data_IF_890450669705
#
_entry.id   IF_890450669705
#
_cell.length_a   1.000
_cell.length_b   1.000
_cell.length_c   1.000
_cell.angle_alpha   90.00
_cell.angle_beta   90.00
_cell.angle_gamma   90.00
#
_symmetry.space_group_name_H-M   'P 1'
#
loop_
_entity.id
_entity.type
_entity.pdbx_description
1 polymer ?
#
# COMPACT_ATOMS: atom_id res chain seq x y z
N UNK A 1 17.36 -4.23 -62.60
CA UNK A 1 18.49 -2.98 -62.42
C UNK A 1 17.91 -2.21 -61.11
N UNK A 2 18.48 -2.17 -60.21
CA UNK A 2 18.46 -0.93 -59.11
C UNK A 2 19.22 -1.73 -57.51
N UNK A 3 20.05 -1.42 -57.00
CA UNK A 3 20.55 -1.88 -56.41
C UNK A 3 20.42 -2.47 -54.72
N UNK A 4 20.65 -2.89 -54.06
CA UNK A 4 20.63 -3.12 -52.52
C UNK A 4 21.10 -1.94 -51.57
N UNK A 5 20.15 -1.87 -50.85
CA UNK A 5 20.73 -0.80 -49.46
C UNK A 5 21.38 -1.40 -48.33
N UNK A 6 22.50 -0.88 -47.82
CA UNK A 6 23.53 -1.49 -46.89
C UNK A 6 22.83 -1.53 -45.37
N UNK A 7 22.93 -2.86 -44.88
CA UNK A 7 22.86 -2.73 -43.50
C UNK A 7 23.91 -2.29 -42.58
N UNK A 8 23.21 -1.02 -41.54
CA UNK A 8 24.64 -0.46 -40.79
C UNK A 8 24.63 -1.40 -39.62
N UNK A 9 25.57 -1.72 -39.26
CA UNK A 9 26.06 -2.81 -38.34
C UNK A 9 26.54 -1.99 -36.39
N UNK A 10 25.61 -1.96 -35.81
CA UNK A 10 25.80 -1.73 -34.53
C UNK A 10 27.33 -2.04 -33.51
N UNK A 11 27.79 -1.33 -33.44
CA UNK A 11 29.35 -1.82 -32.71
C UNK A 11 28.65 -1.61 -31.22
N UNK A 12 29.30 -2.20 -30.36
CA UNK A 12 29.02 -2.22 -28.76
C UNK A 12 29.77 -1.84 -28.53
N UNK A 13 29.17 -0.43 -27.27
CA UNK A 13 29.54 0.58 -26.53
C UNK A 13 30.58 0.13 -25.61
N UNK A 14 31.81 0.23 -25.27
CA UNK A 14 32.97 0.09 -24.58
C UNK A 14 33.12 0.95 -23.52
N UNK A 15 32.44 0.76 -22.00
CA UNK A 15 32.54 1.42 -20.84
C UNK A 15 33.95 1.54 -20.22
N UNK A 16 34.79 2.32 -20.67
CA UNK A 16 36.16 2.55 -19.77
C UNK A 16 35.87 3.33 -18.28
N UNK A 17 35.90 2.60 -17.70
CA UNK A 17 36.23 3.13 -16.41
C UNK A 17 37.52 3.03 -15.96
N UNK A 18 37.94 4.97 -16.22
CA UNK A 18 39.47 5.69 -15.35
C UNK A 18 39.17 5.58 -14.17
N UNK A 19 40.27 4.68 -13.38
CA UNK A 19 40.70 5.10 -12.20
C UNK A 19 41.55 6.36 -12.05
N UNK A 20 41.62 6.98 -11.53
CA UNK A 20 42.61 8.08 -11.18
C UNK A 20 43.02 7.76 -10.54
N UNK A 21 44.62 7.12 -10.41
CA UNK A 21 45.78 7.20 -9.58
C UNK A 21 46.19 8.17 -8.83
N UNK A 22 45.70 9.09 -7.90
CA UNK A 22 46.07 9.69 -6.97
C UNK A 22 47.48 9.17 -5.99
N UNK A 23 48.94 9.61 -6.43
CA UNK A 23 50.00 9.60 -6.24
C UNK A 23 50.30 10.64 -5.17
N UNK A 24 50.70 10.01 -3.40
CA UNK A 24 50.69 11.01 -2.31
C UNK A 24 52.04 11.37 -2.35
N UNK A 25 52.20 12.26 -2.59
CA UNK A 25 53.68 12.92 -1.77
C UNK A 25 53.52 12.91 -0.22
N UNK A 26 54.53 12.96 0.12
CA UNK A 26 54.87 12.93 1.71
C UNK A 26 54.88 13.90 2.48
N UNK A 27 53.89 13.79 3.74
CA UNK A 27 53.78 14.49 4.79
C UNK A 27 53.55 13.80 6.05
N UNK A 28 54.95 14.32 6.51
CA UNK A 28 55.66 13.21 7.75
C UNK A 28 54.46 13.40 8.96
N UNK A 29 53.27 12.26 9.25
CA UNK A 29 52.36 12.10 10.32
C UNK A 29 53.47 11.93 11.67
N UNK A 30 53.87 12.89 12.33
CA UNK A 30 54.55 12.58 13.97
C UNK A 30 53.39 11.74 14.47
N UNK A 31 53.66 10.52 15.28
CA UNK A 31 52.85 9.69 15.83
C UNK A 31 52.81 10.38 17.57
N UNK A 32 52.01 11.24 17.41
CA UNK A 32 51.65 11.89 19.11
C UNK A 32 51.20 10.59 19.94
N UNK A 33 52.34 10.19 21.08
CA UNK A 33 51.96 9.03 21.69
C UNK A 33 51.01 9.64 22.79
N UNK A 34 49.73 9.04 22.53
CA UNK A 34 48.48 9.29 23.45
C UNK A 34 48.64 8.74 25.04
N UNK A 35 49.42 9.18 25.57
CA UNK A 35 49.80 8.84 27.49
C UNK A 35 48.36 8.51 27.88
N UNK A 36 47.97 7.02 27.89
CA UNK A 36 46.67 6.62 28.59
C UNK A 36 46.98 6.98 29.51
N UNK A 37 46.44 8.01 30.84
CA UNK A 37 46.90 8.16 31.72
C UNK A 37 45.61 7.31 32.56
N UNK A 38 45.54 6.35 33.29
CA UNK A 38 44.79 5.27 33.94
C UNK A 38 44.03 6.29 34.71
N UNK A 39 42.95 7.12 34.25
CA UNK A 39 42.09 7.65 35.94
C UNK A 39 41.45 6.28 36.40
N UNK A 40 41.97 5.97 37.39
CA UNK A 40 41.39 4.73 38.35
C UNK A 40 40.48 5.61 38.99
N UNK A 41 38.93 4.91 38.66
CA UNK A 41 37.93 5.53 39.37
C UNK A 41 38.03 4.54 41.04
N UNK A 42 38.45 5.74 41.72
CA UNK A 42 38.07 5.21 42.95
C UNK A 42 36.64 5.22 43.52
N UNK A 43 35.89 4.60 43.28
CA UNK A 43 34.47 3.85 43.60
C UNK A 43 34.25 2.92 44.57
N UNK A 44 35.03 2.65 45.19
CA UNK A 44 35.41 1.48 46.34
C UNK A 44 36.54 1.57 47.19
N UNK A 45 36.42 2.90 47.96
CA UNK A 45 37.39 3.19 49.26
C UNK A 45 37.31 2.02 50.17
N UNK A 46 38.52 0.96 50.34
CA UNK A 46 38.90 0.75 51.17
C UNK A 46 38.36 -0.96 51.57
N UNK A 47 37.46 -1.35 50.42
CA UNK A 47 37.96 -2.79 50.47
C UNK A 47 38.59 -3.76 50.41
N UNK A 48 38.88 -4.50 51.21
CA UNK A 48 40.20 -5.77 51.04
C UNK A 48 40.59 -6.19 49.74
N UNK A 49 41.07 -6.81 49.32
CA UNK A 49 41.24 -7.59 48.37
C UNK A 49 40.46 -8.93 48.05
N UNK A 50 40.05 -9.27 49.07
CA UNK A 50 39.39 -10.65 49.19
C UNK A 50 37.94 -10.24 49.37
N UNK A 51 37.48 -8.91 49.96
CA UNK A 51 36.26 -8.91 49.88
C UNK A 51 35.47 -8.14 48.33
N UNK A 52 36.47 -7.56 47.42
CA UNK A 52 36.09 -7.79 45.92
C UNK A 52 35.72 -9.00 45.41
N UNK A 53 36.87 -9.91 45.85
CA UNK A 53 36.40 -10.97 45.25
C UNK A 53 35.23 -11.40 45.91
N UNK A 54 34.62 -12.00 47.25
CA UNK A 54 33.50 -12.13 47.22
C UNK A 54 32.31 -11.48 46.83
N UNK A 55 32.45 -10.09 46.41
CA UNK A 55 31.53 -9.17 45.88
C UNK A 55 31.20 -9.70 44.22
N UNK A 56 32.07 -9.89 43.93
CA UNK A 56 32.37 -10.32 42.14
C UNK A 56 31.89 -12.02 42.03
N UNK A 57 32.10 -12.56 43.06
CA UNK A 57 31.89 -13.86 43.21
C UNK A 57 29.95 -13.86 43.32
N UNK A 58 29.88 -12.86 43.93
CA UNK A 58 28.06 -13.29 44.34
C UNK A 58 27.34 -12.33 43.32
N UNK A 59 27.75 -11.53 42.97
CA UNK A 59 27.16 -10.76 41.42
C UNK A 59 27.70 -11.89 40.35
N UNK A 60 28.43 -12.23 40.52
CA UNK A 60 28.27 -13.80 39.16
C UNK A 60 27.40 -14.77 39.54
N UNK A 61 27.15 -15.40 40.79
CA UNK A 61 26.49 -16.33 40.95
C UNK A 61 25.08 -15.65 41.25
N UNK A 62 24.50 -14.61 41.63
CA UNK A 62 23.36 -14.39 40.96
C UNK A 62 22.73 -14.04 40.03
N UNK A 63 23.84 -13.35 38.94
CA UNK A 63 23.85 -13.89 37.22
C UNK A 63 23.69 -15.41 36.71
N UNK A 64 23.86 -15.65 37.00
CA UNK A 64 23.96 -17.33 36.72
C UNK A 64 22.49 -17.75 37.46
N UNK A 65 21.79 -17.52 38.32
CA UNK A 65 20.60 -17.75 38.91
C UNK A 65 19.17 -17.18 38.09
N UNK A 66 19.84 -16.37 37.58
CA UNK A 66 19.08 -15.34 36.66
C UNK A 66 19.45 -15.67 35.11
N UNK A 67 19.97 -15.97 34.69
CA UNK A 67 19.94 -16.63 33.59
C UNK A 67 19.37 -17.91 33.37
N UNK A 68 19.61 -19.10 34.45
CA UNK A 68 19.10 -19.88 34.56
C UNK A 68 17.06 -20.00 34.54
N UNK A 69 17.47 -19.12 35.16
CA UNK A 69 15.66 -19.14 35.83
C UNK A 69 15.18 -18.17 34.15
N UNK A 70 15.43 -17.73 33.33
CA UNK A 70 15.33 -17.01 32.47
C UNK A 70 15.16 -18.29 31.11
N UNK A 71 16.23 -18.75 31.01
CA UNK A 71 16.28 -20.03 30.49
C UNK A 71 15.27 -21.22 30.66
N UNK A 72 14.71 -21.25 32.02
CA UNK A 72 13.96 -21.81 32.65
C UNK A 72 12.26 -21.54 32.17
N UNK A 73 12.40 -20.27 32.11
CA UNK A 73 11.16 -19.76 31.88
C UNK A 73 11.57 -19.97 30.02
N UNK A 74 12.22 -19.58 29.11
CA UNK A 74 12.22 -19.45 27.32
C UNK A 74 11.63 -21.55 27.43
N UNK A 75 12.50 -22.21 28.04
CA UNK A 75 12.17 -23.95 27.87
C UNK A 75 10.70 -24.41 28.37
N UNK A 76 10.14 -23.22 29.45
CA UNK A 76 8.45 -23.70 29.63
C UNK A 76 8.39 -23.00 28.29
N UNK A 77 8.54 -22.10 28.19
CA UNK A 77 7.61 -21.15 27.10
C UNK A 77 7.29 -21.93 26.00
N UNK A 78 8.29 -22.68 25.47
CA UNK A 78 9.05 -23.70 24.28
C UNK A 78 8.50 -25.08 24.82
N UNK A 79 8.38 -25.26 25.88
CA UNK A 79 7.89 -26.63 25.69
C UNK A 79 6.12 -26.74 26.10
N UNK A 80 5.22 -25.51 26.11
CA UNK A 80 3.99 -25.28 25.87
C UNK A 80 3.64 -24.89 24.55
N UNK A 81 4.97 -23.98 23.98
CA UNK A 81 4.54 -23.98 22.45
C UNK A 81 4.62 -25.02 21.79
N UNK A 82 5.21 -26.32 22.11
CA UNK A 82 5.47 -27.13 21.14
C UNK A 82 4.55 -28.31 21.21
N UNK A 83 3.72 -28.40 22.60
CA UNK A 83 2.75 -29.69 22.43
C UNK A 83 1.93 -29.24 21.57
N UNK A 84 2.11 -29.07 20.26
CA UNK A 84 1.40 -29.25 19.07
C UNK A 84 0.64 -30.36 18.93
N UNK A 85 -0.36 -30.52 19.92
CA UNK A 85 -1.36 -31.92 19.90
C UNK A 85 -1.69 -31.52 18.21
N UNK A 86 -1.34 -32.49 17.94
CA UNK A 86 -2.05 -32.65 16.31
C UNK A 86 -3.70 -33.18 17.07
N UNK A 87 -4.47 -32.36 17.20
CA UNK A 87 -5.53 -32.29 16.98
C UNK A 87 -6.07 -31.70 15.72
N UNK A 88 -5.88 -32.54 14.93
CA UNK A 88 -6.84 -32.32 13.55
C UNK A 88 -8.19 -32.56 14.65
N UNK A 89 -8.83 -31.44 15.31
CA UNK A 89 -10.11 -31.11 15.58
C UNK A 89 -10.30 -29.86 13.99
N UNK A 90 -10.72 -30.63 12.79
CA UNK A 90 -11.28 -29.33 11.71
C UNK A 90 -12.25 -28.56 12.80
N UNK A 91 -11.57 -27.34 13.08
CA UNK A 91 -12.47 -26.63 13.25
C UNK A 91 -13.20 -26.09 12.59
N UNK A 92 -14.48 -26.24 12.09
CA UNK A 92 -15.01 -25.90 11.38
C UNK A 92 -15.15 -24.43 11.86
N UNK A 93 -16.02 -23.79 10.53
CA UNK A 93 -16.64 -22.43 11.90
C UNK A 93 -18.33 -22.31 11.90
N UNK A 94 -18.27 -21.95 13.15
CA UNK A 94 -19.18 -22.28 13.81
C UNK A 94 -20.98 -22.05 13.36
N UNK A 95 -20.85 -20.67 12.66
CA UNK A 95 -22.46 -20.31 11.70
C UNK A 95 -22.22 -20.75 10.17
N UNK A 96 -21.26 -21.20 9.71
CA UNK A 96 -21.17 -21.37 8.42
C UNK A 96 -19.68 -22.42 7.95
N UNK A 97 -20.37 -23.88 8.02
CA UNK A 97 -18.70 -24.71 7.88
C UNK A 97 -18.30 -24.80 6.20
N UNK A 98 -19.38 -23.95 5.55
CA UNK A 98 -18.33 -23.45 3.74
C UNK A 98 -17.68 -22.42 3.89
N UNK A 99 -17.31 -21.75 4.75
CA UNK A 99 -16.66 -20.61 5.02
C UNK A 99 -15.53 -20.88 6.09
N UNK A 100 -14.34 -20.75 6.17
CA UNK A 100 -13.19 -21.38 6.58
C UNK A 100 -13.19 -21.33 7.96
N UNK A 101 -12.32 -21.78 9.15
CA UNK A 101 -12.35 -21.74 10.68
C UNK A 101 -11.70 -20.55 11.16
N UNK A 102 -12.01 -19.59 11.94
CA UNK A 102 -11.23 -18.59 12.60
C UNK A 102 -12.18 -17.33 11.42
N UNK A 103 -12.52 -17.15 10.74
CA UNK A 103 -12.85 -16.31 9.84
C UNK A 103 -13.79 -15.52 10.73
N UNK A 104 -13.71 -14.27 10.88
CA UNK A 104 -14.60 -12.78 11.41
C UNK A 104 -16.27 -13.15 11.61
N UNK A 105 -16.86 -13.44 12.59
CA UNK A 105 -18.42 -13.45 12.33
C UNK A 105 -18.91 -12.41 11.64
N UNK A 106 -18.62 -11.33 10.86
CA UNK A 106 -19.38 -10.39 10.45
C UNK A 106 -18.51 -11.11 9.19
N UNK A 107 -17.44 -10.61 8.65
CA UNK A 107 -17.16 -11.55 7.35
C UNK A 107 -17.91 -13.08 6.88
N UNK A 108 -17.86 -13.97 7.92
CA UNK A 108 -18.75 -14.80 7.49
C UNK A 108 -20.22 -14.77 7.44
N UNK A 109 -21.02 -14.32 7.69
CA UNK A 109 -22.38 -13.84 7.42
C UNK A 109 -22.43 -13.27 6.37
N UNK A 110 -21.81 -12.28 5.77
CA UNK A 110 -21.48 -11.54 4.29
C UNK A 110 -21.25 -13.16 3.52
N UNK A 111 -20.59 -13.75 3.76
CA UNK A 111 -20.42 -14.79 2.83
C UNK A 111 -21.57 -15.88 2.82
N UNK A 112 -22.34 -16.25 3.73
CA UNK A 112 -23.68 -17.17 3.83
C UNK A 112 -24.80 -16.59 3.16
N UNK A 113 -24.84 -15.47 2.64
CA UNK A 113 -25.70 -14.78 1.80
C UNK A 113 -25.65 -14.74 0.64
N UNK A 114 -24.36 -15.22 0.09
CA UNK A 114 -23.89 -15.51 -1.64
C UNK A 114 -23.12 -16.51 -1.97
N UNK A 115 -22.91 -17.47 -0.76
CA UNK A 115 -21.68 -18.72 -1.46
C UNK A 115 -22.52 -19.65 -2.58
N UNK A 116 -23.76 -19.44 -3.09
CA UNK A 116 -24.36 -20.51 -3.89
C UNK A 116 -24.32 -19.76 -5.23
N UNK A 117 -23.16 -18.56 -5.42
CA UNK A 117 -23.74 -17.68 -6.85
C UNK A 117 -22.66 -17.81 -7.21
N UNK A 118 -21.15 -18.26 -6.83
CA UNK A 118 -20.46 -18.17 -8.00
C UNK A 118 -18.78 -18.68 -7.21
N UNK A 119 -17.79 -19.41 -8.31
CA UNK A 119 -17.01 -19.99 -8.12
C UNK A 119 -16.14 -19.12 -6.93
N UNK A 120 -15.57 -18.46 -7.49
CA UNK A 120 -14.35 -17.29 -6.86
C UNK A 120 -14.71 -17.37 -5.64
N UNK A 121 -16.00 -16.72 -5.65
CA UNK A 121 -16.52 -16.27 -4.19
C UNK A 121 -16.77 -17.57 -2.96
N UNK A 122 -16.92 -19.08 -3.35
CA UNK A 122 -17.15 -20.20 -2.59
C UNK A 122 -15.48 -20.75 -2.42
N UNK A 123 -14.43 -20.26 -2.91
CA UNK A 123 -13.46 -20.59 -3.01
C UNK A 123 -12.60 -19.85 -2.05
N UNK A 124 -12.67 -18.41 -1.89
CA UNK A 124 -12.44 -17.21 -1.36
C UNK A 124 -13.28 -17.64 0.55
N UNK A 125 -14.19 -17.97 0.49
CA UNK A 125 -14.73 -18.29 1.75
C UNK A 125 -14.19 -19.58 2.63
N UNK A 126 -13.32 -20.46 1.75
CA UNK A 126 -13.35 -21.74 2.17
C UNK A 126 -11.40 -21.26 2.44
N UNK A 127 -11.07 -20.19 2.08
CA UNK A 127 -9.82 -19.74 2.36
C UNK A 127 -9.68 -18.31 3.09
N UNK A 128 -10.85 -17.59 3.72
CA UNK A 128 -10.55 -16.71 4.13
C UNK A 128 -10.20 -16.03 5.34
N UNK A 129 -10.07 -16.90 6.28
CA UNK A 129 -9.21 -16.66 7.34
C UNK A 129 -7.57 -16.36 6.47
N UNK A 130 -7.39 -17.29 5.78
CA UNK A 130 -6.05 -16.91 5.11
C UNK A 130 -5.85 -16.07 4.51
N UNK A 131 -6.44 -15.00 4.02
CA UNK A 131 -6.04 -13.59 3.90
C UNK A 131 -5.52 -13.11 5.04
N UNK A 132 -4.35 -12.20 4.86
CA UNK A 132 -3.58 -11.34 5.76
C UNK A 132 -4.34 -9.72 5.92
N UNK A 133 -5.29 -9.40 5.61
CA UNK A 133 -6.20 -8.32 4.95
C UNK A 133 -7.69 -8.94 5.07
N UNK A 134 -8.73 -9.16 5.68
CA UNK A 134 -10.17 -9.36 5.59
C UNK A 134 -10.34 -8.59 5.01
N UNK A 135 -10.05 -7.24 4.25
CA UNK A 135 -10.99 -6.48 4.03
C UNK A 135 -10.74 -6.74 1.68
N UNK A 136 -9.77 -7.31 1.41
CA UNK A 136 -9.84 -8.28 0.83
C UNK A 136 -10.78 -9.11 0.41
N UNK A 137 -11.00 -10.16 1.27
CA UNK A 137 -12.47 -11.03 1.09
C UNK A 137 -13.72 -10.36 0.91
N UNK A 138 -13.65 -9.18 1.90
CA UNK A 138 -14.93 -8.30 1.82
C UNK A 138 -14.77 -7.01 0.40
N UNK A 139 -13.68 -6.95 -0.34
CA UNK A 139 -14.26 -6.61 -1.35
C UNK A 139 -14.57 -7.67 -2.65
N UNK A 140 -14.04 -8.72 -2.54
CA UNK A 140 -14.33 -10.08 -3.68
C UNK A 140 -16.21 -9.65 -3.10
N UNK A 141 -16.53 -9.52 -1.95
CA UNK A 141 -17.94 -9.96 -1.45
C UNK A 141 -18.93 -8.48 -2.53
N UNK A 142 -18.29 -7.36 -2.21
CA UNK A 142 -18.72 -6.38 -2.52
C UNK A 142 -18.86 -6.12 -4.07
N UNK A 143 -17.92 -6.47 -4.54
CA UNK A 143 -17.31 -5.94 -6.12
C UNK A 143 -16.71 -7.16 -6.80
N UNK A 144 -17.65 -8.22 -7.43
CA UNK A 144 -17.77 -9.50 -7.41
C UNK A 144 -16.88 -9.58 -9.01
N UNK A 145 -16.52 -8.36 -9.72
CA UNK A 145 -15.18 -8.54 -10.04
C UNK A 145 -14.13 -8.71 -10.11
N UNK A 146 -13.76 -8.21 -8.91
CA UNK A 146 -12.44 -8.28 -8.03
C UNK A 146 -12.17 -9.47 -7.70
N UNK A 147 -13.19 -10.70 -7.68
CA UNK A 147 -13.05 -11.74 -6.79
C UNK A 147 -11.98 -12.76 -7.73
N UNK A 148 -12.11 -12.54 -9.51
CA UNK A 148 -10.81 -13.58 -9.63
C UNK A 148 -9.32 -12.93 -8.85
N UNK A 149 -9.32 -11.39 -9.21
CA UNK A 149 -7.97 -11.10 -8.75
C UNK A 149 -7.74 -11.59 -6.83
N UNK A 150 -8.88 -11.05 -6.40
CA UNK A 150 -8.75 -11.41 -4.89
C UNK A 150 -8.24 -12.90 -4.46
N UNK A 151 -9.08 -13.77 -5.15
CA UNK A 151 -8.49 -15.54 -5.22
C UNK A 151 -7.17 -15.81 -6.06
N UNK A 152 -6.15 -15.24 -7.04
CA UNK A 152 -5.14 -14.78 -7.63
C UNK A 152 -3.99 -14.61 -6.05
N UNK A 153 -4.66 -14.03 -4.90
CA UNK A 153 -3.56 -13.35 -3.91
C UNK A 153 -2.75 -14.79 -3.23
N UNK A 154 -3.85 -16.14 -3.42
CA UNK A 154 -3.68 -17.57 -2.51
C UNK A 154 -3.95 -18.56 -3.29
N UNK A 155 -4.26 -18.28 -4.63
CA UNK A 155 -4.48 -19.61 -5.51
C UNK A 155 -3.53 -19.13 -6.82
N UNK A 156 -2.18 -19.56 -6.47
CA UNK A 156 -1.04 -19.47 -8.16
C UNK A 156 -1.48 -19.57 -9.48
N UNK A 157 -2.83 -20.86 -9.67
CA UNK A 157 -3.26 -21.19 -10.73
C UNK A 157 -4.04 -20.04 -11.55
N UNK A 158 -4.40 -19.37 -10.61
CA UNK A 158 -5.10 -18.35 -11.55
C UNK A 158 -4.36 -16.94 -11.28
N UNK A 159 -4.42 -16.38 -12.85
CA UNK A 159 -3.95 -15.16 -12.81
C UNK A 159 -4.76 -13.82 -12.66
N UNK A 160 -4.13 -12.54 -11.66
CA UNK A 160 -5.10 -11.79 -11.59
C UNK A 160 -5.42 -11.29 -13.45
N UNK A 161 -6.97 -10.94 -13.79
CA UNK A 161 -6.97 -9.97 -14.53
C UNK A 161 -6.28 -8.62 -14.51
N UNK A 162 -6.16 -8.26 -15.77
CA UNK A 162 -4.79 -7.00 -15.93
C UNK A 162 -5.96 -6.42 -16.99
N UNK A 163 -5.78 -5.11 -17.22
CA UNK A 163 -6.28 -4.47 -18.20
C UNK A 163 -5.16 -3.88 -18.90
N UNK A 164 -5.69 -3.73 -20.57
CA UNK A 164 -5.06 -3.39 -21.27
C UNK A 164 -5.53 -1.59 -21.24
N UNK A 165 -4.93 -0.45 -20.67
CA UNK A 165 -4.92 0.83 -20.42
C UNK A 165 -3.48 1.35 -21.11
N UNK A 166 -4.48 2.32 -22.48
CA UNK A 166 -3.68 2.88 -23.00
C UNK A 166 -3.93 4.46 -22.74
N UNK A 167 -3.19 5.61 -21.85
CA UNK A 167 -3.59 6.60 -21.63
C UNK A 167 -3.68 7.33 -22.95
N UNK A 168 -4.87 8.18 -23.09
CA UNK A 168 -5.26 9.24 -23.79
C UNK A 168 -5.49 10.71 -23.09
N UNK A 169 -4.69 11.27 -23.78
CA UNK A 169 -5.47 13.19 -23.53
C UNK A 169 -6.75 13.25 -23.71
N UNK A 170 -7.34 14.09 -22.92
CA UNK A 170 -9.09 14.20 -22.76
C UNK A 170 -9.91 12.79 -22.85
N UNK A 171 -9.14 11.37 -22.69
CA UNK A 171 -9.84 10.06 -22.51
C UNK A 171 -10.21 9.84 -20.83
N UNK A 172 -10.59 9.69 -20.39
CA UNK A 172 -10.42 9.41 -18.80
C UNK A 172 -10.67 7.49 -19.01
N UNK A 173 -9.21 6.98 -18.40
CA UNK A 173 -9.87 5.78 -18.23
C UNK A 173 -10.18 5.43 -16.97
N UNK A 174 -10.51 4.01 -17.36
CA UNK A 174 -11.74 3.03 -16.26
C UNK A 174 -10.71 2.29 -15.39
N UNK A 175 -9.70 2.77 -13.88
CA UNK A 175 -9.18 2.00 -13.89
C UNK A 175 -9.58 1.47 -12.02
N UNK A 176 -9.61 0.07 -11.68
CA UNK A 176 -9.87 -0.31 -10.02
C UNK A 176 -8.60 -0.97 -9.68
N UNK A 177 -8.26 -0.21 -8.26
CA UNK A 177 -7.68 -1.02 -7.40
C UNK A 177 -7.02 -2.13 -7.42
N UNK A 178 -8.50 -3.17 -7.53
CA UNK A 178 -7.84 -4.56 -7.82
C UNK A 178 -7.29 -4.99 -9.19
N UNK A 179 -6.79 -4.33 -10.39
CA UNK A 179 -6.13 -4.37 -11.20
C UNK A 179 -4.91 -5.55 -11.08
N UNK A 180 -4.59 -6.48 -12.05
CA UNK A 180 -3.67 -7.41 -11.67
C UNK A 180 -2.05 -6.50 -12.08
N UNK A 181 -2.08 -5.34 -12.56
CA UNK A 181 -1.02 -4.44 -12.82
C UNK A 181 -0.42 -4.25 -11.51
N UNK A 182 -1.31 -3.49 -10.43
CA UNK A 182 -1.02 -3.05 -9.37
C UNK A 182 -1.46 -3.80 -8.20
N UNK A 183 -2.53 -4.03 -8.16
CA UNK A 183 -3.49 -4.42 -7.02
C UNK A 183 -2.78 -5.27 -5.50
N UNK A 184 -1.79 -6.45 -5.84
CA UNK A 184 -1.11 -6.83 -5.06
C UNK A 184 -0.17 -5.76 -4.61
N UNK A 185 0.54 -4.78 -4.88
CA UNK A 185 1.61 -4.23 -4.66
C UNK A 185 1.33 -3.70 -3.28
N UNK A 186 2.01 -3.92 -2.21
CA UNK A 186 2.25 -2.97 -0.59
C UNK A 186 2.13 -1.71 -0.84
N UNK A 187 0.99 -1.03 -0.15
CA UNK A 187 0.67 -0.10 0.49
C UNK A 187 -0.15 0.37 1.33
N UNK A 188 0.32 1.22 2.36
CA UNK A 188 -0.49 1.66 3.46
C UNK A 188 -0.29 0.36 4.42
N UNK A 189 -1.33 -0.13 5.54
CA UNK A 189 -1.40 -1.37 6.01
C UNK A 189 -1.97 -2.27 5.58
N UNK A 190 -1.61 -2.68 3.82
CA UNK A 190 -2.42 -4.07 3.02
C UNK A 190 -1.88 -3.65 1.48
N UNK A 191 -2.59 -3.34 0.60
CA UNK A 191 -2.35 -3.58 -0.50
C UNK A 191 -2.71 -2.13 -1.27
N UNK A 192 -2.30 -2.09 -3.05
CA UNK A 192 -3.39 -0.94 -3.72
C UNK A 192 -4.43 -1.33 -4.01
N UNK A 193 -4.94 -2.79 -3.77
CA UNK A 193 -6.45 -2.91 -3.61
C UNK A 193 -7.38 -2.80 -2.42
N UNK A 194 -6.60 -2.44 -1.50
CA UNK A 194 -7.60 -1.95 0.27
C UNK A 194 -6.85 -0.62 0.10
N UNK A 195 -5.83 -0.11 0.01
CA UNK A 195 -5.40 1.45 0.16
C UNK A 195 -4.99 2.26 -0.53
N UNK A 196 -5.29 2.25 -2.13
CA UNK A 196 -4.49 2.67 -3.09
C UNK A 196 -4.96 3.43 -4.17
N UNK A 197 -6.74 3.99 -3.80
CA UNK A 197 -7.55 4.64 -4.51
C UNK A 197 -6.98 5.59 -4.85
N UNK A 198 -6.80 6.16 -3.97
CA UNK A 198 -5.49 8.08 -4.31
C UNK A 198 -4.97 7.47 -5.08
N UNK A 199 -4.23 6.58 -5.41
CA UNK A 199 -2.88 6.05 -6.27
C UNK A 199 -3.45 6.05 -8.09
N UNK A 200 -4.46 5.38 -7.87
CA UNK A 200 -5.37 4.92 -9.18
C UNK A 200 -5.93 6.32 -9.47
N UNK A 201 -6.32 6.91 -8.58
CA UNK A 201 -7.65 8.18 -9.47
C UNK A 201 -6.11 9.36 -9.71
N UNK A 202 -5.10 9.24 -9.27
CA UNK A 202 -3.91 10.21 -9.41
C UNK A 202 -3.59 9.60 -11.00
N UNK A 203 -3.23 8.30 -11.27
CA UNK A 203 -2.86 7.85 -12.16
C UNK A 203 -4.42 7.98 -13.67
N UNK A 204 -5.45 7.87 -13.18
CA UNK A 204 -6.76 8.17 -14.29
C UNK A 204 -6.28 9.63 -14.32
N UNK A 205 -6.70 10.15 -13.39
CA UNK A 205 -6.19 12.16 -13.50
C UNK A 205 -4.80 12.25 -14.44
N UNK A 206 -3.78 11.72 -14.20
CA UNK A 206 -2.50 12.43 -15.57
C UNK A 206 -3.13 11.83 -16.69
N UNK A 207 -3.85 10.16 -16.46
CA UNK A 207 -3.59 10.33 -17.95
C UNK A 207 -4.89 10.75 -19.16
N UNK A 208 -5.91 11.18 -18.39
CA UNK A 208 -6.74 11.96 -19.21
C UNK A 208 -6.49 13.47 -19.57
N UNK A 209 -5.39 14.11 -18.16
CA UNK A 209 -4.62 15.76 -18.78
C UNK A 209 -3.97 16.06 -19.32
N UNK A 210 -3.04 14.77 -19.49
CA UNK A 210 -1.29 15.02 -20.06
C UNK A 210 -1.31 14.01 -20.87
N UNK A 211 -2.42 13.06 -21.22
CA UNK A 211 -2.36 11.58 -21.99
C UNK A 211 -0.43 10.65 -21.35
N UNK A 212 -0.65 11.04 -19.75
CA UNK A 212 0.67 10.74 -19.20
C UNK A 212 0.72 9.37 -18.93
N UNK A 213 1.00 8.16 -18.79
CA UNK A 213 0.63 6.55 -18.26
C UNK A 213 2.27 6.24 -18.06
N UNK A 214 3.67 7.31 -18.19
CA UNK A 214 4.49 6.91 -17.91
C UNK A 214 5.05 6.32 -16.43
N UNK A 215 4.48 6.71 -15.16
CA UNK A 215 4.25 6.42 -13.56
C UNK A 215 2.97 5.73 -13.73
N UNK A 216 2.76 4.35 -13.03
CA UNK A 216 1.71 3.76 -13.25
C UNK A 216 1.47 3.53 -11.07
N UNK A 217 0.13 3.72 -10.73
CA UNK A 217 -0.03 3.52 -9.16
C UNK A 217 1.18 2.40 -8.54
N UNK A 218 1.58 1.60 -9.17
CA UNK A 218 2.80 0.99 -8.28
C UNK A 218 4.48 2.21 -7.92
N UNK A 219 4.49 2.60 -9.07
CA UNK A 219 5.19 4.15 -8.95
C UNK A 219 4.81 5.01 -7.72
N UNK A 220 3.85 5.39 -8.08
CA UNK A 220 2.96 6.38 -7.10
C UNK A 220 3.14 6.20 -5.40
N UNK A 221 3.12 4.22 -5.36
CA UNK A 221 3.02 3.46 -3.77
C UNK A 221 4.38 4.06 -3.46
N UNK A 222 5.54 3.86 -4.01
CA UNK A 222 6.85 4.17 -3.41
C UNK A 222 7.15 5.62 -3.56
N UNK A 223 6.31 6.68 -3.77
CA UNK A 223 6.56 7.89 -4.03
C UNK A 223 5.93 7.84 -1.74
N UNK A 224 4.70 7.68 -2.83
CA UNK A 224 3.51 8.18 -1.28
C UNK A 224 3.40 7.52 0.19
N UNK A 225 4.61 6.41 0.09
CA UNK A 225 4.84 5.67 1.51
C UNK A 225 4.59 6.62 2.54
N UNK A 226 5.51 7.47 2.71
CA UNK A 226 5.05 8.56 3.76
C UNK A 226 3.82 9.28 4.02
N UNK A 227 2.77 9.38 3.17
CA UNK A 227 1.72 9.74 3.02
C UNK A 227 0.66 8.75 2.86
N UNK A 228 0.69 7.45 3.53
CA UNK A 228 -0.16 6.52 3.77
C UNK A 228 -0.89 7.06 4.64
N UNK A 229 -2.11 6.92 4.87
CA UNK A 229 -3.44 7.33 5.79
C UNK A 229 -4.04 6.25 5.93
N UNK A 230 -5.08 5.65 7.20
CA UNK A 230 -5.55 4.36 7.40
C UNK A 230 -6.95 5.19 7.05
N UNK A 231 -7.27 6.51 7.48
CA UNK A 231 -8.44 6.74 7.01
C UNK A 231 -9.01 6.66 5.25
N UNK A 232 -7.95 7.20 4.34
CA UNK A 232 -8.65 7.35 2.98
C UNK A 232 -7.51 6.82 2.03
N UNK A 233 -6.44 5.98 2.65
CA UNK A 233 -5.31 5.31 1.93
C UNK A 233 -4.52 6.27 2.06
N UNK A 234 -4.87 7.49 1.38
CA UNK A 234 -3.65 8.38 0.72
C UNK A 234 -4.42 9.53 1.70
N UNK A 235 -3.37 10.27 1.92
CA UNK A 235 -3.48 11.91 2.18
C UNK A 235 -3.07 12.74 1.39
N UNK A 236 -4.17 13.33 1.42
CA UNK A 236 -4.11 14.88 0.26
C UNK A 236 -3.08 16.15 0.10
N UNK A 237 -2.06 15.72 1.07
CA UNK A 237 -0.82 16.28 1.07
C UNK A 237 0.15 16.06 0.12
N UNK A 238 0.04 14.46 -0.04
CA UNK A 238 0.63 13.74 -1.59
C UNK A 238 0.27 14.49 -2.70
N UNK A 239 -0.64 14.44 -3.36
CA UNK A 239 -1.66 15.27 -4.46
C UNK A 239 -0.82 16.81 -4.73
N UNK A 240 -1.13 17.60 -3.81
CA UNK A 240 -0.73 19.01 -3.37
C UNK A 240 0.90 19.07 -3.83
N UNK A 241 1.53 18.60 -3.16
CA UNK A 241 2.85 18.31 -3.08
C UNK A 241 3.47 18.04 -4.73
N UNK A 242 3.18 16.99 -4.87
CA UNK A 242 3.25 16.11 -6.66
C UNK A 242 2.77 16.70 -7.26
N UNK A 243 2.10 17.34 -7.39
CA UNK A 243 1.24 17.86 -8.77
C UNK A 243 1.80 18.63 -9.72
N UNK A 244 2.92 19.82 -9.28
CA UNK A 244 3.57 21.05 -9.92
C UNK A 244 5.08 19.53 -10.65
N UNK A 245 5.27 18.81 -9.95
CA UNK A 245 6.46 18.09 -10.44
C UNK A 245 5.31 17.37 -12.03
N UNK A 246 4.22 16.46 -11.38
CA UNK A 246 3.23 16.31 -12.50
C UNK A 246 2.88 16.61 -13.29
N UNK A 247 3.38 18.06 -14.01
CA UNK A 247 2.77 18.87 -14.63
C UNK A 247 1.58 19.36 -14.79
N UNK A 248 0.72 18.93 -13.05
CA UNK A 248 -0.92 19.48 -13.05
C UNK A 248 -0.87 20.75 -12.14
N UNK A 249 -1.50 21.45 -11.68
CA UNK A 249 -2.30 21.99 -11.11
C UNK A 249 -3.17 21.96 -9.64
N UNK A 250 -3.33 21.84 -8.77
CA UNK A 250 -4.04 21.67 -8.02
C UNK A 250 -4.55 22.66 -6.73
N UNK A 251 -6.27 22.69 -6.40
CA UNK A 251 -6.48 23.33 -5.32
C UNK A 251 -7.58 23.05 -4.57
N UNK A 252 -7.63 22.47 -3.58
CA UNK A 252 -8.41 22.18 -2.40
C UNK A 252 -9.66 23.66 -2.72
N UNK A 253 -10.97 22.85 -2.35
CA UNK A 253 -12.02 23.71 -1.83
C UNK A 253 -13.11 23.05 -1.00
N UNK A 254 -13.60 24.15 -0.66
CA UNK A 254 -14.63 23.69 0.63
C UNK A 254 -15.89 22.49 -0.33
N UNK A 255 -16.10 21.75 0.97
CA UNK A 255 -16.78 20.74 -0.27
C UNK A 255 -18.64 21.33 -0.44
N UNK A 256 -19.08 21.64 -1.38
CA UNK A 256 -20.48 22.80 -1.91
C UNK A 256 -20.58 22.14 -3.64
N UNK A 257 -21.88 21.86 -4.01
CA UNK A 257 -22.50 21.82 -5.07
C UNK A 257 -21.84 22.69 -6.06
N UNK A 258 -21.64 23.94 -6.11
CA UNK A 258 -20.94 24.95 -6.53
C UNK A 258 -19.48 25.00 -6.69
N UNK A 259 -18.99 24.67 -6.23
CA UNK A 259 -17.52 24.30 -5.85
C UNK A 259 -17.13 23.16 -6.54
N UNK A 260 -18.24 21.82 -6.50
CA UNK A 260 -17.94 20.48 -7.65
C UNK A 260 -17.98 21.14 -8.50
N UNK A 261 -19.17 22.05 -9.29
CA UNK A 261 -19.50 22.30 -10.32
C UNK A 261 -18.00 23.13 -11.11
N UNK A 262 -17.60 24.15 -10.42
CA UNK A 262 -16.21 24.73 -10.76
C UNK A 262 -15.03 24.14 -10.75
N UNK A 263 -15.00 22.84 -9.92
CA UNK A 263 -13.91 21.40 -10.13
C UNK A 263 -14.20 21.33 -11.36
N UNK A 264 -14.65 20.49 -12.05
CA UNK A 264 -14.77 19.49 -13.18
C UNK A 264 -15.76 20.18 -14.46
N UNK A 265 -14.95 20.31 -15.63
CA UNK A 265 -15.22 20.60 -16.98
C UNK A 265 -15.52 19.16 -18.02
N UNK A 266 -14.94 18.13 -17.17
CA UNK A 266 -15.18 17.35 -17.92
C UNK A 266 -13.81 16.77 -19.28
N UNK A 267 -13.07 18.36 -19.24
CA UNK A 267 -12.04 18.35 -20.75
C UNK A 267 -10.72 18.91 -20.11
N UNK A 268 -11.18 19.92 -19.08
CA UNK A 268 -9.33 20.60 -18.70
C UNK A 268 -9.25 20.75 -17.07
N UNK A 269 -10.50 20.24 -16.48
CA UNK A 269 -10.80 20.26 -15.00
C UNK A 269 -11.01 19.08 -14.74
N UNK A 270 -10.99 18.30 -13.73
CA UNK A 270 -11.29 16.98 -13.37
C UNK A 270 -11.39 17.45 -11.30
N UNK A 271 -12.25 17.06 -10.66
CA UNK A 271 -12.34 17.09 -9.20
C UNK A 271 -11.73 15.62 -9.11
N UNK A 272 -10.61 15.70 -8.10
CA UNK A 272 -10.47 14.20 -7.10
C UNK A 272 -11.39 14.59 -5.91
N UNK A 273 -11.99 13.61 -5.26
CA UNK A 273 -13.23 13.75 -4.00
C UNK A 273 -12.39 12.43 -3.25
N UNK A 274 -12.45 12.45 -2.01
CA UNK A 274 -12.05 11.94 -0.90
C UNK A 274 -13.77 11.84 0.00
N UNK A 275 -14.01 10.77 -0.77
CA UNK A 275 -15.72 10.14 -0.41
C UNK A 275 -15.48 9.55 0.85
N UNK A 276 -16.85 10.30 1.82
CA UNK A 276 -17.07 8.99 2.85
C UNK A 276 -17.32 7.69 3.69
N UNK A 277 -16.80 7.26 4.43
CA UNK A 277 -17.09 6.04 4.44
C UNK A 277 -18.82 5.51 4.27
N UNK A 278 -19.52 4.86 4.00
CA UNK A 278 -20.74 4.18 3.61
C UNK A 278 -21.04 4.88 2.00
N UNK A 279 -20.37 5.90 1.73
CA UNK A 279 -20.59 6.07 0.46
C UNK A 279 -20.76 5.00 -0.97
N UNK A 280 -19.64 4.58 -1.38
CA UNK A 280 -19.41 3.69 -2.38
C UNK A 280 -18.77 2.73 -1.54
N UNK A 281 -18.27 2.58 -0.46
CA UNK A 281 -17.32 1.21 -0.29
C UNK A 281 -17.67 2.01 1.47
N UNK A 282 -17.33 0.83 2.51
CA UNK A 282 -17.38 0.79 3.74
C UNK A 282 -16.25 1.43 4.48
N UNK A 283 -15.28 1.91 3.45
CA UNK A 283 -14.21 2.89 3.72
C UNK A 283 -14.20 3.90 3.25
N UNK A 284 -13.81 4.87 3.51
CA UNK A 284 -13.79 5.96 3.59
C UNK A 284 -12.19 6.03 1.81
N UNK A 285 -12.14 6.52 1.10
CA UNK A 285 -11.49 6.84 -0.35
C UNK A 285 -11.35 8.12 -1.41
N UNK A 286 -10.54 7.78 -2.01
CA UNK A 286 -10.33 8.22 -3.62
C UNK A 286 -10.89 7.86 -4.44
N UNK A 287 -11.46 9.35 -5.30
CA UNK A 287 -12.65 9.05 -6.86
C UNK A 287 -12.23 10.50 -7.25
N UNK A 288 -12.68 10.03 -8.79
CA UNK A 288 -12.81 10.77 -9.60
C UNK A 288 -13.67 11.43 -9.93
N UNK A 289 -14.45 12.84 -10.74
CA UNK A 289 -15.44 13.09 -10.88
C UNK A 289 -14.76 14.08 -12.33
N UNK A 290 -15.65 13.77 -13.04
CA UNK A 290 -14.74 14.30 -14.47
C UNK A 290 -16.07 15.36 -14.85
N UNK A 291 -17.07 15.16 -14.51
CA UNK A 291 -17.77 16.07 -15.00
C UNK A 291 -19.42 16.19 -14.38
N UNK A 292 -19.95 17.41 -13.94
CA UNK A 292 -21.81 17.56 -13.82
C UNK A 292 -22.24 17.90 -15.18
N UNK A 293 -22.75 17.01 -15.58
CA UNK A 293 -23.64 17.13 -16.58
C UNK A 293 -25.02 18.33 -16.35
N UNK A 294 -25.56 18.81 -17.51
CA UNK A 294 -26.26 19.51 -17.75
C UNK A 294 -27.79 19.19 -17.26
N UNK A 295 -28.13 18.04 -16.88
CA UNK A 295 -29.31 16.75 -16.94
C UNK A 295 -28.95 17.11 -15.07
N UNK A 296 -27.99 17.35 -14.28
CA UNK A 296 -27.67 17.19 -13.03
C UNK A 296 -27.29 15.78 -12.48
N UNK A 297 -26.70 15.29 -13.96
CA UNK A 297 -25.97 13.64 -13.18
C UNK A 297 -24.19 14.07 -12.99
N UNK A 298 -23.79 13.47 -12.48
CA UNK A 298 -22.50 13.42 -12.34
C UNK A 298 -21.75 12.08 -12.99
N UNK A 299 -20.79 12.50 -13.60
CA UNK A 299 -19.60 11.47 -14.23
C UNK A 299 -18.77 11.07 -13.01
N UNK A 300 -18.96 10.19 -12.35
CA UNK A 300 -18.09 9.33 -11.12
C UNK A 300 -17.00 8.32 -11.71
N UNK A 301 -15.91 8.52 -11.54
CA UNK A 301 -15.06 7.26 -11.92
C UNK A 301 -14.45 6.86 -10.47
N UNK A 302 -14.78 5.86 -9.87
CA UNK A 302 -14.37 5.45 -8.28
C UNK A 302 -13.23 3.86 -8.45
N UNK A 303 -12.37 4.15 -8.05
CA UNK A 303 -11.39 3.07 -8.56
C UNK A 303 -11.46 2.16 -7.50
N UNK A 304 -11.92 2.11 -6.39
CA UNK A 304 -12.85 1.40 -5.11
C UNK A 304 -14.30 0.43 -5.57
N UNK A 305 -14.73 1.16 -6.67
CA UNK A 305 -16.22 0.52 -7.00
C UNK A 305 -16.53 0.30 -8.31
N UNK A 306 -16.74 -0.42 -8.86
CA UNK A 306 -17.28 -0.40 -9.87
C UNK A 306 -18.89 -0.13 -10.75
N UNK A 307 -19.58 -0.91 -9.76
CA UNK A 307 -20.69 -0.71 -9.10
C UNK A 307 -20.89 1.03 -8.91
N UNK A 308 -20.22 1.68 -8.37
CA UNK A 308 -20.70 3.12 -8.14
C UNK A 308 -19.90 3.95 -9.73
N UNK A 309 -19.19 3.10 -10.41
CA UNK A 309 -18.41 4.23 -11.27
C UNK A 309 -19.82 4.06 -12.44
N UNK A 310 -20.32 2.58 -12.57
CA UNK A 310 -21.34 2.59 -13.62
C UNK A 310 -22.85 3.15 -13.17
N UNK A 311 -22.99 3.15 -12.09
CA UNK A 311 -24.41 3.97 -11.51
C UNK A 311 -24.41 5.78 -11.88
N UNK A 312 -25.79 5.91 -12.07
CA UNK A 312 -25.86 7.71 -12.43
C UNK A 312 -25.89 7.81 -10.98
N UNK A 313 -25.44 9.26 -10.46
CA UNK A 313 -25.41 9.94 -9.58
C UNK A 313 -26.30 11.24 -9.74
N UNK A 314 -27.22 11.43 -8.77
CA UNK A 314 -27.40 13.16 -8.72
C UNK A 314 -26.40 13.32 -8.02
N UNK A 315 -26.24 14.90 -8.59
CA UNK A 315 -24.61 15.79 -8.03
C UNK A 315 -25.18 15.97 -6.37
N UNK A 316 -26.71 16.32 -5.75
CA UNK A 316 -27.17 16.70 -4.38
C UNK A 316 -26.35 15.15 -3.85
N UNK A 317 -26.89 14.31 -4.43
CA UNK A 317 -26.69 13.17 -3.38
C UNK A 317 -25.28 12.62 -3.33
N UNK A 318 -24.45 12.87 -4.40
CA UNK A 318 -22.77 13.04 -4.47
C UNK A 318 -22.25 13.87 -3.52
N UNK A 319 -22.69 15.08 -3.79
CA UNK A 319 -21.81 15.92 -3.08
C UNK A 319 -22.09 15.59 -1.21
N UNK A 320 -23.37 15.07 -0.90
CA UNK A 320 -23.61 15.13 0.64
C UNK A 320 -22.56 13.70 1.11
N UNK A 321 -22.23 13.25 0.19
CA UNK A 321 -21.08 12.11 0.07
C UNK A 321 -19.42 12.37 0.33
N UNK A 322 -19.26 13.33 -0.16
CA UNK A 322 -17.79 14.13 -0.48
C UNK A 322 -16.96 14.69 1.23
N UNK A 323 -16.12 14.57 1.15
CA UNK A 323 -15.35 14.81 2.35
C UNK A 323 -14.23 15.94 2.35
N UNK A 324 -13.45 15.62 1.18
CA UNK A 324 -12.91 16.77 0.62
C UNK A 324 -12.67 16.70 -0.82
N UNK A 325 -12.12 18.11 -1.30
CA UNK A 325 -12.89 18.34 -2.81
C UNK A 325 -11.47 19.29 -3.23
N UNK A 326 -10.89 18.47 -4.35
CA UNK A 326 -9.76 19.22 -4.82
C UNK A 326 -10.11 19.67 -6.25
N UNK A 327 -9.77 20.71 -7.24
CA UNK A 327 -9.95 21.01 -8.29
C UNK A 327 -8.23 20.57 -9.31
N UNK A 328 -7.88 19.32 -10.02
CA UNK A 328 -6.69 19.23 -10.67
C UNK A 328 -7.16 19.81 -12.19
N UNK A 329 -6.23 20.78 -12.58
CA UNK A 329 -5.80 20.88 -14.41
C UNK A 329 -4.62 20.57 -15.37
N UNK A 330 -4.86 20.61 -15.86
CA UNK A 330 -2.93 20.66 -16.77
C UNK A 330 -2.34 22.01 -16.64
N UNK A 331 -1.14 22.37 -15.95
CA UNK A 331 -0.55 23.24 -15.75
C UNK A 331 -0.39 24.02 -17.40
N UNK A 332 -0.62 25.22 -17.55
CA UNK A 332 -0.36 26.22 -18.94
C UNK A 332 0.80 26.39 -19.41
#
# INVERSE_FOLDING_TARGET
>A
MSEPGKRQRFSPYKSHRNYRTIRGTDAGLTLRHFDRSRRKYRLFGKLSDDAVAYLLMGISGVICVVLLLCLANCVSGCIHGCTRQDTTSSQTNELDSRVEAQTSQNLTRQFTDVLNYADNITWIAAHAHSYRDERLPELALREQEAAPFVRSILDSSITAPASDISPEQGSMPTCYTWDGLWGSTSYGQGTIATDGSGLVSWYMIRAMLLGDGSQTPVDFAEQAHEYADDTCGTRGEFFTQHAKEAGLSIKEYSVSLDNLKLSCDGDKKLALVCLKEGATSPYQHWAVVARVNKNSTVSLYDPASKKATDATWEQNQLVDKISKLYTVSALS
#
